data_IF_986989156398
#
_entry.id   IF_986989156398
#
_cell.length_a   1.000
_cell.length_b   1.000
_cell.length_c   1.000
_cell.angle_alpha   90.00
_cell.angle_beta   90.00
_cell.angle_gamma   90.00
#
_symmetry.space_group_name_H-M   'P 1'
#
loop_
_entity.id
_entity.type
_entity.pdbx_description
1 polymer ?
#
# COMPACT_ATOMS: atom_id res chain seq x y z
N UNK A 1 7.23 -56.47 -145.71
CA UNK A 1 8.22 -56.11 -146.70
C UNK A 1 7.55 -54.95 -146.73
N UNK A 2 8.35 -53.84 -146.69
CA UNK A 2 7.99 -52.41 -145.99
C UNK A 2 7.28 -51.59 -146.71
N UNK A 3 6.19 -50.88 -145.49
CA UNK A 3 5.26 -50.01 -145.70
C UNK A 3 6.07 -48.82 -145.41
N UNK A 4 6.33 -47.46 -146.11
CA UNK A 4 6.78 -46.26 -146.00
C UNK A 4 5.21 -45.69 -145.05
N UNK A 5 4.87 -45.08 -143.79
CA UNK A 5 4.14 -44.11 -143.23
C UNK A 5 4.66 -42.37 -143.25
N UNK A 6 4.12 -41.90 -144.32
CA UNK A 6 4.35 -40.08 -144.00
C UNK A 6 3.93 -39.80 -142.47
N UNK A 7 5.19 -39.30 -142.32
CA UNK A 7 4.62 -38.10 -141.23
C UNK A 7 3.77 -37.38 -141.72
N UNK A 8 2.69 -37.05 -140.99
CA UNK A 8 2.32 -35.65 -140.98
C UNK A 8 2.13 -35.15 -139.63
N UNK A 9 2.84 -33.66 -139.63
CA UNK A 9 3.11 -32.97 -138.77
C UNK A 9 1.58 -31.84 -138.29
N UNK A 10 1.01 -32.79 -137.20
CA UNK A 10 0.06 -32.27 -135.99
C UNK A 10 0.50 -31.94 -135.25
N UNK A 11 1.22 -30.71 -135.14
CA UNK A 11 1.52 -30.15 -133.70
C UNK A 11 0.62 -29.33 -133.08
N UNK A 12 0.70 -29.95 -131.69
CA UNK A 12 0.28 -29.24 -130.17
C UNK A 12 -1.04 -28.90 -130.30
N UNK A 13 -1.96 -28.58 -129.47
CA UNK A 13 -3.14 -28.09 -128.95
C UNK A 13 -3.45 -28.88 -128.22
N UNK A 14 -2.93 -29.46 -127.38
CA UNK A 14 -3.34 -30.21 -126.29
C UNK A 14 -2.77 -29.58 -124.69
N UNK A 15 -1.35 -29.02 -125.04
CA UNK A 15 -0.39 -28.72 -123.90
C UNK A 15 -0.97 -27.17 -123.80
N UNK A 16 -1.08 -26.45 -124.71
CA UNK A 16 -1.47 -25.20 -124.31
C UNK A 16 -2.41 -24.66 -123.97
N UNK A 17 -3.41 -25.71 -123.46
CA UNK A 17 -4.80 -25.03 -122.90
C UNK A 17 -4.95 -25.28 -121.61
N UNK A 18 -3.84 -26.18 -120.77
CA UNK A 18 -3.75 -26.30 -119.62
C UNK A 18 -2.49 -25.59 -118.32
N UNK A 19 -1.49 -25.09 -119.53
CA UNK A 19 -0.76 -23.91 -119.03
C UNK A 19 -1.06 -22.25 -119.42
N UNK A 20 -2.65 -22.22 -119.59
CA UNK A 20 -3.42 -21.11 -119.73
C UNK A 20 -4.12 -20.84 -118.23
N UNK A 21 -4.62 -22.68 -118.37
CA UNK A 21 -5.80 -22.23 -117.20
C UNK A 21 -4.93 -22.31 -115.78
N UNK A 22 -3.56 -23.18 -115.80
CA UNK A 22 -2.45 -22.75 -114.62
C UNK A 22 -2.13 -21.26 -114.23
N UNK A 23 -2.07 -20.43 -115.59
CA UNK A 23 -1.55 -19.24 -115.36
C UNK A 23 -2.73 -17.87 -114.51
N UNK A 24 -3.78 -18.67 -115.35
CA UNK A 24 -5.25 -17.68 -115.05
C UNK A 24 -5.36 -18.05 -113.36
N UNK A 25 -5.17 -19.09 -112.80
CA UNK A 25 -5.38 -19.47 -111.53
C UNK A 25 -4.39 -18.65 -110.77
N UNK A 26 -3.07 -18.59 -110.98
CA UNK A 26 -1.71 -18.47 -110.62
C UNK A 26 -2.32 -16.57 -109.77
N UNK A 27 -2.85 -15.93 -111.05
CA UNK A 27 -3.18 -14.46 -111.26
C UNK A 27 -4.41 -14.19 -110.43
N UNK A 28 -5.35 -15.18 -110.40
CA UNK A 28 -6.48 -14.86 -109.22
C UNK A 28 -5.99 -15.06 -107.69
N UNK A 29 -5.33 -15.98 -107.57
CA UNK A 29 -4.55 -16.29 -106.21
C UNK A 29 -4.22 -14.76 -106.11
N UNK A 30 -3.01 -13.95 -106.52
CA UNK A 30 -2.37 -13.10 -106.71
C UNK A 30 -3.07 -12.04 -106.41
N UNK A 31 -4.76 -12.33 -107.39
CA UNK A 31 -5.43 -10.59 -107.10
C UNK A 31 -6.23 -10.70 -105.33
N UNK A 32 -6.04 -12.11 -105.31
CA UNK A 32 -7.28 -12.54 -104.05
C UNK A 32 -5.88 -12.04 -102.36
N UNK A 33 -4.81 -12.08 -102.63
CA UNK A 33 -4.11 -11.73 -101.87
C UNK A 33 -3.54 -10.51 -102.15
N UNK A 34 -3.63 -9.67 -102.84
CA UNK A 34 -3.46 -8.34 -102.93
C UNK A 34 -4.80 -8.18 -102.30
N UNK A 35 -6.05 -8.27 -102.36
CA UNK A 35 -7.42 -8.09 -101.84
C UNK A 35 -7.15 -8.25 -100.30
N UNK A 36 -6.84 -9.29 -99.86
CA UNK A 36 -6.36 -9.64 -98.69
C UNK A 36 -5.52 -8.39 -98.08
N UNK A 37 -4.04 -7.84 -98.14
CA UNK A 37 -3.19 -7.09 -97.60
C UNK A 37 -3.33 -5.65 -97.98
N UNK A 38 -4.56 -5.03 -99.16
CA UNK A 38 -4.42 -3.95 -99.53
C UNK A 38 -5.21 -3.28 -99.12
N UNK A 39 -5.58 -2.04 -98.78
CA UNK A 39 -6.56 -1.12 -98.05
C UNK A 39 -8.01 -1.06 -99.05
N UNK A 40 -9.05 -0.40 -98.80
CA UNK A 40 -9.83 -0.84 -99.03
C UNK A 40 -9.98 0.12 -100.54
N UNK A 41 -9.77 1.20 -100.15
CA UNK A 41 -9.24 1.93 -101.15
C UNK A 41 -8.71 1.69 -102.78
N UNK A 42 -7.83 1.06 -102.80
CA UNK A 42 -7.09 0.37 -104.46
C UNK A 42 -7.68 -1.10 -104.28
N UNK A 43 -8.39 -1.41 -104.06
CA UNK A 43 -9.11 -2.97 -104.31
C UNK A 43 -9.54 -2.30 -105.90
N UNK A 44 -10.21 -1.37 -106.09
CA UNK A 44 -10.81 -1.02 -107.80
C UNK A 44 -10.05 -1.39 -109.10
N UNK A 45 -8.58 -1.18 -108.52
CA UNK A 45 -7.94 -1.77 -109.76
C UNK A 45 -7.31 -3.28 -109.85
N UNK A 46 -7.38 -4.09 -108.70
CA UNK A 46 -7.57 -4.82 -108.68
C UNK A 46 -8.41 -6.10 -109.21
N UNK A 47 -9.78 -5.36 -108.74
CA UNK A 47 -11.09 -5.84 -109.37
C UNK A 47 -10.78 -5.46 -111.04
N UNK A 48 -10.50 -4.34 -111.46
CA UNK A 48 -10.57 -3.63 -112.50
C UNK A 48 -9.83 -4.93 -113.84
N UNK A 49 -8.72 -5.41 -113.28
CA UNK A 49 -8.11 -6.77 -113.78
C UNK A 49 -8.87 -7.95 -114.43
N UNK A 50 -9.47 -8.12 -112.83
CA UNK A 50 -10.61 -9.51 -113.49
C UNK A 50 -11.50 -9.11 -114.38
N UNK A 51 -11.95 -8.10 -114.32
CA UNK A 51 -13.13 -7.67 -115.38
C UNK A 51 -12.98 -7.84 -116.28
N UNK A 52 -11.51 -7.28 -116.98
CA UNK A 52 -10.90 -7.36 -118.19
C UNK A 52 -10.04 -8.77 -118.75
N UNK A 53 -10.24 -9.38 -117.74
CA UNK A 53 -9.78 -10.90 -117.85
C UNK A 53 -10.55 -12.14 -118.75
N UNK A 54 -11.64 -11.75 -118.97
CA UNK A 54 -13.57 -12.26 -118.94
C UNK A 54 -13.36 -13.51 -118.56
N UNK A 55 -12.70 -13.80 -117.48
CA UNK A 55 -13.05 -15.30 -116.39
C UNK A 55 -13.74 -14.95 -115.00
N UNK A 56 -14.79 -13.70 -114.60
CA UNK A 56 -15.11 -13.27 -113.55
C UNK A 56 -15.37 -14.56 -112.46
N UNK A 57 -16.08 -15.90 -113.63
CA UNK A 57 -16.96 -17.05 -112.82
C UNK A 57 -16.25 -17.79 -112.43
N UNK A 58 -14.72 -17.63 -112.94
CA UNK A 58 -13.85 -18.33 -112.00
C UNK A 58 -12.82 -17.79 -110.70
N UNK A 59 -12.82 -16.53 -110.92
CA UNK A 59 -12.37 -15.68 -109.86
C UNK A 59 -13.44 -15.79 -108.77
N UNK A 60 -14.46 -15.32 -109.41
CA UNK A 60 -15.60 -15.75 -108.47
C UNK A 60 -15.80 -16.96 -107.32
N UNK A 61 -15.86 -18.14 -108.20
CA UNK A 61 -15.46 -19.51 -107.28
C UNK A 61 -14.15 -19.54 -106.48
N UNK A 62 -12.97 -19.07 -107.11
CA UNK A 62 -11.96 -18.71 -106.08
C UNK A 62 -11.64 -17.87 -104.71
N UNK A 63 -12.35 -17.15 -104.83
CA UNK A 63 -12.99 -15.87 -103.79
C UNK A 63 -14.01 -16.61 -102.85
N UNK A 64 -15.34 -17.32 -103.49
CA UNK A 64 -15.87 -18.11 -102.27
C UNK A 64 -15.56 -19.51 -101.52
N UNK A 65 -13.95 -20.44 -102.14
CA UNK A 65 -12.87 -21.23 -102.43
C UNK A 65 -12.56 -20.71 -100.61
N UNK A 66 -11.98 -18.99 -101.25
CA UNK A 66 -10.51 -18.79 -100.45
C UNK A 66 -11.84 -18.15 -98.79
N UNK A 67 -12.74 -17.89 -99.21
CA UNK A 67 -13.54 -17.11 -97.94
C UNK A 67 -14.31 -19.03 -97.31
N UNK A 68 -14.70 -19.53 -97.78
CA UNK A 68 -14.60 -20.94 -97.42
C UNK A 68 -13.73 -21.57 -96.64
N UNK A 69 -12.50 -21.26 -96.77
CA UNK A 69 -11.09 -21.22 -96.00
C UNK A 69 -11.00 -20.57 -94.82
N UNK A 70 -10.73 -19.52 -95.00
CA UNK A 70 -11.02 -18.55 -93.90
C UNK A 70 -11.88 -18.63 -92.90
N UNK A 71 -13.31 -19.24 -93.35
CA UNK A 71 -14.26 -19.63 -92.32
C UNK A 71 -13.56 -21.03 -91.52
N UNK A 72 -13.38 -21.99 -92.49
CA UNK A 72 -13.21 -22.85 -91.80
C UNK A 72 -11.70 -22.58 -90.60
N UNK A 73 -10.61 -21.74 -90.62
CA UNK A 73 -9.71 -21.44 -90.10
C UNK A 73 -9.99 -20.28 -88.69
N UNK A 74 -11.03 -19.67 -88.87
CA UNK A 74 -11.80 -19.06 -87.63
C UNK A 74 -12.27 -20.31 -86.52
N UNK A 75 -13.17 -21.11 -87.78
CA UNK A 75 -14.12 -22.21 -86.45
C UNK A 75 -12.32 -22.74 -85.97
N UNK A 76 -11.77 -23.27 -86.93
CA UNK A 76 -10.08 -24.29 -86.25
C UNK A 76 -9.77 -23.64 -85.35
N UNK A 77 -9.40 -22.14 -84.94
CA UNK A 77 -9.08 -21.31 -83.80
C UNK A 77 -10.01 -20.76 -82.82
N UNK A 78 -11.30 -20.80 -83.12
CA UNK A 78 -12.14 -20.79 -81.90
C UNK A 78 -12.59 -21.91 -81.17
N UNK A 79 -12.61 -23.37 -82.20
CA UNK A 79 -12.57 -24.75 -81.88
C UNK A 79 -11.22 -24.76 -80.73
N UNK A 80 -10.29 -23.95 -81.13
CA UNK A 80 -9.12 -24.68 -80.09
C UNK A 80 -8.84 -24.00 -78.85
N UNK A 81 -9.74 -22.90 -78.94
CA UNK A 81 -9.64 -21.75 -78.08
C UNK A 81 -10.46 -21.48 -77.09
N UNK A 82 -11.86 -21.91 -77.43
CA UNK A 82 -13.04 -21.69 -76.71
C UNK A 82 -12.85 -21.90 -75.33
N UNK A 83 -12.28 -23.59 -74.97
CA UNK A 83 -12.22 -23.76 -73.59
C UNK A 83 -11.21 -22.98 -72.85
N UNK A 84 -10.08 -23.12 -73.20
CA UNK A 84 -9.27 -21.89 -72.37
C UNK A 84 -9.57 -20.77 -72.29
N UNK A 85 -10.87 -20.05 -73.22
CA UNK A 85 -11.85 -18.69 -73.19
C UNK A 85 -12.80 -18.80 -71.35
N UNK A 86 -13.70 -20.04 -71.84
CA UNK A 86 -14.38 -20.58 -71.14
C UNK A 86 -14.22 -20.48 -69.31
N UNK A 87 -12.68 -21.57 -69.40
CA UNK A 87 -12.41 -21.32 -68.08
C UNK A 87 -11.71 -20.04 -67.35
N UNK A 88 -11.41 -19.33 -68.51
CA UNK A 88 -10.79 -17.71 -68.14
C UNK A 88 -11.45 -16.85 -67.48
N UNK A 89 -13.35 -16.50 -68.04
CA UNK A 89 -14.26 -16.42 -67.96
C UNK A 89 -14.83 -17.02 -66.67
N UNK A 90 -14.74 -18.00 -66.04
CA UNK A 90 -15.45 -19.08 -65.10
C UNK A 90 -14.29 -18.67 -63.98
N UNK A 91 -12.97 -18.30 -63.98
CA UNK A 91 -12.28 -17.74 -62.83
C UNK A 91 -12.33 -16.72 -62.95
N UNK A 92 -12.72 -15.86 -63.56
CA UNK A 92 -12.99 -14.09 -63.15
C UNK A 92 -14.54 -14.11 -62.33
N UNK A 93 -15.32 -14.59 -62.61
CA UNK A 93 -16.54 -15.11 -62.20
C UNK A 93 -16.23 -15.38 -60.50
N UNK A 94 -15.70 -16.06 -60.84
CA UNK A 94 -14.87 -16.94 -58.97
C UNK A 94 -14.56 -15.99 -58.44
N UNK A 95 -13.19 -15.11 -59.39
CA UNK A 95 -12.55 -14.48 -58.20
C UNK A 95 -12.92 -13.25 -57.92
N UNK A 96 -14.21 -12.59 -58.70
CA UNK A 96 -15.25 -11.64 -58.15
C UNK A 96 -15.95 -12.36 -56.98
N UNK A 97 -16.77 -13.46 -57.13
CA UNK A 97 -17.40 -13.92 -55.49
C UNK A 97 -16.40 -13.72 -54.45
N UNK A 98 -14.88 -14.20 -54.78
CA UNK A 98 -13.75 -14.21 -53.56
C UNK A 98 -13.37 -13.02 -53.10
N UNK A 99 -13.68 -11.70 -53.87
CA UNK A 99 -13.38 -10.64 -53.75
C UNK A 99 -14.38 -9.64 -52.98
N UNK A 100 -15.55 -10.42 -53.34
CA UNK A 100 -16.93 -9.87 -52.93
C UNK A 100 -17.25 -10.66 -51.48
N UNK A 101 -16.67 -11.64 -51.00
CA UNK A 101 -16.67 -12.70 -49.71
C UNK A 101 -16.07 -11.76 -48.79
N UNK A 102 -14.78 -11.74 -49.70
CA UNK A 102 -13.32 -10.88 -48.84
C UNK A 102 -13.90 -9.93 -48.05
N UNK A 103 -14.38 -8.63 -49.22
CA UNK A 103 -15.12 -7.64 -48.35
C UNK A 103 -16.01 -7.60 -47.56
N UNK A 104 -16.94 -8.59 -47.63
CA UNK A 104 -18.18 -8.73 -46.36
C UNK A 104 -17.41 -9.33 -45.24
N UNK A 105 -16.40 -10.24 -45.23
CA UNK A 105 -15.71 -10.62 -44.15
C UNK A 105 -14.82 -9.38 -43.34
N UNK A 106 -13.96 -8.88 -44.11
CA UNK A 106 -12.97 -7.66 -43.86
C UNK A 106 -14.46 -6.42 -43.37
N UNK A 107 -15.08 -5.63 -43.65
CA UNK A 107 -16.33 -5.20 -43.12
C UNK A 107 -16.96 -5.82 -41.70
N UNK A 108 -17.21 -6.86 -41.53
CA UNK A 108 -17.68 -7.85 -40.25
C UNK A 108 -16.40 -7.87 -39.03
N UNK A 109 -15.36 -8.30 -39.55
CA UNK A 109 -14.19 -8.09 -38.81
C UNK A 109 -13.66 -7.13 -37.88
N UNK A 110 -14.22 -5.65 -38.83
CA UNK A 110 -13.65 -4.61 -38.93
C UNK A 110 -14.91 -3.76 -37.65
N UNK A 111 -15.74 -4.03 -38.08
CA UNK A 111 -17.16 -3.80 -36.72
C UNK A 111 -16.78 -4.26 -35.47
N UNK A 112 -16.99 -6.05 -35.59
CA UNK A 112 -16.28 -6.73 -34.05
C UNK A 112 -14.83 -5.84 -33.61
N UNK A 113 -13.66 -5.50 -34.48
CA UNK A 113 -12.44 -5.13 -33.92
C UNK A 113 -12.87 -3.93 -32.93
N UNK A 114 -13.54 -3.12 -33.53
CA UNK A 114 -14.50 -1.49 -32.97
C UNK A 114 -14.78 -1.42 -32.20
N UNK A 115 -15.97 -2.96 -31.69
CA UNK A 115 -16.59 -3.04 -30.88
C UNK A 115 -15.76 -3.75 -29.59
N UNK A 116 -15.12 -4.34 -30.10
CA UNK A 116 -13.74 -4.82 -28.90
C UNK A 116 -12.90 -3.56 -28.52
N UNK A 117 -12.76 -3.17 -29.13
CA UNK A 117 -11.56 -1.96 -28.94
C UNK A 117 -12.24 -0.45 -27.95
N UNK A 118 -13.52 -0.33 -28.45
CA UNK A 118 -14.81 0.54 -27.42
C UNK A 118 -14.47 -0.11 -26.14
N UNK A 119 -14.83 -1.63 -26.09
CA UNK A 119 -15.30 -2.01 -24.45
C UNK A 119 -13.85 -1.72 -24.08
N UNK A 120 -12.60 -2.33 -24.65
CA UNK A 120 -11.38 -1.68 -24.06
C UNK A 120 -10.77 -0.50 -23.52
N UNK A 121 -11.36 0.34 -24.26
CA UNK A 121 -11.20 1.65 -23.96
C UNK A 121 -12.06 2.09 -22.90
N UNK A 122 -13.03 1.05 -22.81
CA UNK A 122 -14.10 1.34 -21.14
C UNK A 122 -13.61 1.14 -20.16
N UNK A 123 -12.92 -0.42 -20.47
CA UNK A 123 -12.46 -0.97 -19.11
C UNK A 123 -11.26 0.06 -18.78
N UNK A 124 -10.17 0.51 -19.70
CA UNK A 124 -9.58 1.39 -19.79
C UNK A 124 -9.31 2.49 -18.55
N UNK A 125 -10.34 3.40 -18.84
CA UNK A 125 -11.22 4.40 -18.11
C UNK A 125 -11.58 3.96 -16.85
N UNK A 126 -12.31 2.43 -16.83
CA UNK A 126 -12.84 2.01 -15.39
C UNK A 126 -11.49 1.87 -14.70
N UNK A 127 -10.50 1.08 -15.22
CA UNK A 127 -8.79 1.07 -14.06
C UNK A 127 -8.22 2.15 -13.72
N UNK A 128 -8.32 3.35 -15.01
CA UNK A 128 -8.20 4.32 -14.12
C UNK A 128 -8.57 5.25 -13.30
N UNK A 129 -9.96 5.31 -13.05
CA UNK A 129 -10.88 5.66 -11.98
C UNK A 129 -10.51 4.25 -10.78
N UNK A 130 -10.40 2.98 -10.64
CA UNK A 130 -9.78 2.44 -10.07
C UNK A 130 -9.06 2.74 -9.04
N UNK A 131 -7.60 3.17 -10.03
CA UNK A 131 -6.52 3.28 -9.91
C UNK A 131 -6.44 4.73 -8.98
N UNK A 132 -7.21 5.65 -9.11
CA UNK A 132 -7.09 7.07 -8.95
C UNK A 132 -7.86 6.71 -7.32
N UNK A 133 -8.93 5.92 -7.21
CA UNK A 133 -9.47 5.17 -5.69
C UNK A 133 -8.51 4.76 -4.95
N UNK A 134 -7.92 3.98 -5.63
CA UNK A 134 -6.66 3.14 -4.90
C UNK A 134 -5.24 4.09 -4.28
N UNK A 135 -5.22 4.77 -4.85
CA UNK A 135 -4.06 6.22 -4.43
C UNK A 135 -4.92 6.82 -3.25
N UNK A 136 -6.17 7.11 -3.58
CA UNK A 136 -7.04 8.19 -2.61
C UNK A 136 -6.87 7.21 -0.92
N UNK A 137 -7.16 5.95 -1.25
CA UNK A 137 -7.53 5.25 -0.53
C UNK A 137 -6.07 4.89 0.59
N UNK A 138 -5.26 4.89 -0.40
CA UNK A 138 -3.90 4.60 0.35
C UNK A 138 -3.24 5.65 0.51
N UNK A 139 -3.01 7.03 0.59
CA UNK A 139 -3.14 8.28 1.18
C UNK A 139 -3.64 8.49 2.10
N UNK A 140 -5.25 7.98 2.38
CA UNK A 140 -5.87 7.98 3.16
C UNK A 140 -5.50 7.01 4.90
N UNK A 141 -5.08 5.88 4.21
CA UNK A 141 -4.41 4.73 5.23
C UNK A 141 -3.43 5.51 5.61
N UNK A 142 -2.35 5.97 4.77
CA UNK A 142 -0.78 6.48 5.10
C UNK A 142 -1.50 7.86 6.59
N UNK A 143 -2.10 8.40 5.86
CA UNK A 143 -3.08 9.65 6.98
C UNK A 143 -3.14 9.30 8.42
N UNK A 144 -4.42 8.29 8.57
CA UNK A 144 -4.94 7.52 9.45
C UNK A 144 -3.77 6.97 10.33
N UNK A 145 -2.73 6.23 9.42
CA UNK A 145 -1.00 5.39 10.42
C UNK A 145 -0.73 6.68 11.16
N UNK A 146 -0.79 8.10 10.50
CA UNK A 146 0.37 8.72 11.40
C UNK A 146 -0.74 9.16 12.32
N UNK A 147 -1.85 9.29 12.28
CA UNK A 147 -2.65 9.80 13.30
C UNK A 147 -3.13 8.58 14.89
N UNK A 148 -2.96 6.97 14.31
CA UNK A 148 -3.05 6.14 15.60
C UNK A 148 -2.51 6.63 16.40
N UNK A 149 -0.86 6.28 16.60
CA UNK A 149 -0.11 6.13 17.62
C UNK A 149 -0.13 7.57 18.37
N UNK A 150 -0.61 8.94 18.17
CA UNK A 150 -1.29 10.22 18.66
C UNK A 150 -2.30 9.81 19.74
N UNK A 151 -3.18 9.25 19.34
CA UNK A 151 -4.43 8.87 19.45
C UNK A 151 -4.49 7.66 20.86
N UNK A 152 -3.42 7.05 19.95
CA UNK A 152 -3.43 5.65 21.42
C UNK A 152 -2.77 6.35 22.35
N UNK A 153 -1.89 7.00 22.40
CA UNK A 153 -1.14 7.97 23.77
C UNK A 153 -1.70 9.08 23.90
N UNK A 154 -2.62 9.66 23.87
CA UNK A 154 -3.83 10.40 24.43
C UNK A 154 -5.11 9.79 25.29
N UNK A 155 -5.26 8.54 24.59
CA UNK A 155 -6.21 7.18 25.29
C UNK A 155 -5.60 7.23 26.41
N UNK A 156 -4.39 6.61 26.69
CA UNK A 156 -3.22 6.09 27.56
C UNK A 156 -3.16 7.39 28.25
N UNK A 157 -3.28 8.50 27.98
CA UNK A 157 -3.30 9.45 29.38
C UNK A 157 -3.87 9.69 29.60
N UNK A 158 -5.35 9.86 29.00
CA UNK A 158 -6.50 9.72 29.76
C UNK A 158 -6.83 8.87 30.46
N UNK A 159 -6.35 7.15 30.29
CA UNK A 159 -6.44 6.11 31.04
C UNK A 159 -6.29 6.04 32.17
N UNK A 160 -4.76 7.11 32.24
CA UNK A 160 -3.77 6.80 33.14
C UNK A 160 -3.92 8.19 34.19
N UNK A 161 -4.39 9.29 33.85
CA UNK A 161 -5.57 10.07 34.51
C UNK A 161 -6.72 9.58 35.46
N UNK A 162 -7.45 8.49 34.75
CA UNK A 162 -8.66 8.18 35.52
C UNK A 162 -8.40 7.08 36.68
N UNK A 163 -6.82 6.81 35.98
CA UNK A 163 -6.53 5.43 37.45
C UNK A 163 -5.82 5.96 38.65
N UNK A 164 -5.76 7.45 38.56
CA UNK A 164 -4.88 8.31 39.64
C UNK A 164 -3.45 8.02 39.71
N UNK A 165 -2.69 7.87 38.33
CA UNK A 165 -1.25 7.82 38.08
C UNK A 165 -0.72 8.76 37.53
N UNK A 166 -1.13 10.27 38.13
CA UNK A 166 -0.84 11.58 37.63
C UNK A 166 0.44 11.92 37.41
N UNK A 167 1.64 11.35 37.81
CA UNK A 167 3.15 11.51 37.28
C UNK A 167 2.63 10.84 35.60
N UNK A 168 2.40 9.20 35.57
CA UNK A 168 2.97 8.82 34.29
C UNK A 168 1.73 9.66 33.18
N UNK A 169 0.84 10.20 33.99
CA UNK A 169 -0.09 10.81 32.66
C UNK A 169 0.88 11.92 32.52
N UNK A 170 1.50 13.02 33.51
CA UNK A 170 1.95 13.83 32.78
C UNK A 170 3.45 13.20 31.65
N UNK A 171 4.32 12.62 32.31
CA UNK A 171 5.41 12.29 31.26
C UNK A 171 4.50 11.85 29.86
N UNK A 172 3.42 10.94 29.92
CA UNK A 172 3.13 10.49 28.86
C UNK A 172 2.31 11.83 27.81
N UNK A 173 1.81 12.63 28.70
CA UNK A 173 1.55 14.10 28.30
C UNK A 173 2.70 14.95 27.46
N UNK A 174 4.13 14.94 28.11
CA UNK A 174 5.08 15.63 27.70
C UNK A 174 5.37 14.79 26.21
N UNK A 175 5.44 13.63 26.18
CA UNK A 175 5.96 12.53 24.93
C UNK A 175 5.12 12.93 23.86
N UNK A 176 3.56 13.36 24.43
CA UNK A 176 2.54 13.50 23.21
C UNK A 176 2.98 15.05 23.09
N UNK A 177 3.45 15.60 23.18
CA UNK A 177 3.66 17.18 22.94
C UNK A 177 5.03 17.15 22.11
N UNK A 178 6.02 16.84 22.57
CA UNK A 178 7.48 16.62 22.03
C UNK A 178 7.50 15.82 20.78
N UNK A 179 6.74 14.67 20.57
CA UNK A 179 7.38 13.77 19.85
C UNK A 179 5.88 13.77 18.74
N UNK A 180 4.85 13.96 18.97
CA UNK A 180 3.93 13.23 18.33
C UNK A 180 3.21 14.75 17.79
N UNK A 181 2.97 16.02 18.04
CA UNK A 181 2.28 16.79 18.14
C UNK A 181 3.02 17.91 16.98
N UNK A 182 4.14 18.00 17.13
CA UNK A 182 4.95 18.21 15.69
C UNK A 182 4.66 18.29 14.31
N UNK A 183 4.46 16.68 14.28
CA UNK A 183 3.59 15.75 12.99
C UNK A 183 2.74 15.84 12.12
N UNK A 184 1.50 16.49 12.67
CA UNK A 184 -0.07 16.61 12.82
C UNK A 184 0.06 17.72 12.94
N UNK A 185 0.40 18.93 13.00
CA UNK A 185 -0.17 20.34 13.18
C UNK A 185 -1.59 20.55 11.94
N UNK A 186 -1.58 19.87 11.18
CA UNK A 186 -2.51 20.43 9.74
C UNK A 186 -3.83 19.77 10.11
N UNK A 187 -4.17 19.08 11.26
CA UNK A 187 -5.60 18.30 11.63
C UNK A 187 -6.21 19.22 13.20
N UNK A 188 -7.33 19.77 12.34
CA UNK A 188 -8.35 20.21 13.54
C UNK A 188 -8.07 19.46 14.81
N UNK A 189 -8.25 18.26 14.82
CA UNK A 189 -8.40 17.58 16.58
C UNK A 189 -6.67 17.66 17.32
N UNK A 190 -6.10 17.54 16.72
CA UNK A 190 -5.07 17.92 16.94
C UNK A 190 -4.72 19.82 17.71
N UNK A 191 -5.33 20.83 17.15
CA UNK A 191 -5.84 22.10 17.99
C UNK A 191 -6.62 22.07 18.95
N UNK A 192 -7.59 20.86 19.16
CA UNK A 192 -8.41 20.64 20.17
C UNK A 192 -7.31 20.09 21.41
N UNK A 193 -6.62 19.48 20.75
CA UNK A 193 -5.63 18.45 22.04
C UNK A 193 -4.94 19.38 22.50
N UNK A 194 -3.87 20.83 22.00
CA UNK A 194 -3.41 21.36 22.09
C UNK A 194 -4.00 22.67 23.18
N UNK A 195 -4.87 22.84 22.56
CA UNK A 195 -6.31 23.90 23.86
C UNK A 195 -6.15 22.84 25.13
N UNK A 196 -6.07 21.38 24.86
CA UNK A 196 -6.49 20.85 26.48
C UNK A 196 -5.43 20.72 27.16
N UNK A 197 -4.10 20.06 26.70
CA UNK A 197 -3.31 20.23 27.34
C UNK A 197 -2.99 20.82 28.71
N UNK A 198 -2.91 22.48 28.68
CA UNK A 198 -2.93 22.94 29.73
C UNK A 198 -3.52 23.14 30.86
N UNK A 199 -4.92 22.62 30.32
CA UNK A 199 -6.06 21.91 31.61
C UNK A 199 -5.62 20.82 32.23
N UNK A 200 -5.44 20.23 31.20
CA UNK A 200 -4.95 18.50 32.00
C UNK A 200 -3.73 19.13 32.74
N UNK A 201 -2.54 20.29 32.34
CA UNK A 201 -1.93 20.29 33.38
C UNK A 201 -2.37 20.95 34.83
N UNK A 202 -3.09 21.86 34.81
CA UNK A 202 -3.80 22.34 35.82
C UNK A 202 -4.55 21.69 36.13
N UNK A 203 -5.48 20.70 36.10
CA UNK A 203 -6.45 19.24 36.24
C UNK A 203 -5.21 18.55 37.37
N UNK A 204 -4.07 17.95 36.49
CA UNK A 204 -3.07 17.01 37.72
C UNK A 204 -2.73 18.29 38.65
N UNK A 205 -2.14 19.12 38.49
CA UNK A 205 -1.62 20.26 39.77
C UNK A 205 -2.90 20.20 40.50
N UNK A 206 -4.17 20.31 40.51
CA UNK A 206 -4.94 20.58 41.30
C UNK A 206 -5.30 19.41 42.13
N UNK A 207 -5.67 18.05 41.88
CA UNK A 207 -5.51 16.74 42.33
C UNK A 207 -4.56 16.81 43.32
N UNK A 208 -3.18 16.79 42.91
CA UNK A 208 -1.80 16.90 43.08
C UNK A 208 -1.62 17.64 44.63
N UNK A 209 -2.85 19.09 44.38
CA UNK A 209 -2.81 19.97 45.66
C UNK A 209 -3.72 19.39 46.95
N UNK A 210 -4.92 18.68 46.16
CA UNK A 210 -5.82 18.03 47.26
C UNK A 210 -5.24 16.93 47.61
N UNK A 211 -4.68 15.79 47.02
CA UNK A 211 -3.67 14.77 48.17
C UNK A 211 -2.91 15.01 48.75
N UNK A 212 -2.24 16.18 48.73
CA UNK A 212 -1.56 17.12 49.58
C UNK A 212 -1.94 18.01 51.04
N UNK A 213 -3.24 18.17 50.86
CA UNK A 213 -3.75 18.82 51.77
C UNK A 213 -4.92 17.99 52.60
N UNK A 214 -5.19 17.03 52.26
CA UNK A 214 -6.18 15.47 52.59
C UNK A 214 -4.62 14.75 53.35
N UNK A 215 -3.71 14.42 52.93
CA UNK A 215 -2.16 13.75 53.47
C UNK A 215 -2.08 15.09 54.51
N UNK A 216 -2.15 16.67 54.63
CA UNK A 216 -2.04 17.05 55.82
C UNK A 216 -2.77 17.13 56.59
N UNK A 217 -3.90 16.89 56.64
CA UNK A 217 -4.81 16.73 57.22
C UNK A 217 -5.02 15.52 58.00
N UNK A 218 -5.27 14.49 57.35
CA UNK A 218 -4.58 13.15 57.83
C UNK A 218 -3.42 12.59 58.53
N UNK A 219 -2.38 13.90 58.71
CA UNK A 219 -1.21 13.67 59.77
C UNK A 219 -1.66 14.39 60.77
N UNK A 220 -2.46 15.46 60.54
CA UNK A 220 -3.28 16.01 61.90
C UNK A 220 -4.24 15.29 63.09
N UNK A 221 -4.45 13.89 61.64
CA UNK A 221 -5.96 13.26 62.41
C UNK A 221 -5.06 12.16 63.75
N UNK A 222 -3.76 11.67 62.89
CA UNK A 222 -2.97 10.66 63.32
C UNK A 222 -1.73 11.31 64.54
N UNK A 223 -1.59 12.30 64.27
CA UNK A 223 -0.70 13.27 65.44
C UNK A 223 -0.22 12.70 66.35
N UNK A 224 -1.49 12.45 67.25
CA UNK A 224 -1.75 11.92 68.27
C UNK A 224 -1.04 10.60 68.73
N UNK A 225 -2.16 9.77 67.46
CA UNK A 225 -1.18 8.43 67.77
C UNK A 225 0.08 8.32 67.35
N UNK A 226 0.73 8.62 66.47
CA UNK A 226 2.27 9.11 65.87
C UNK A 226 2.77 9.45 67.19
N UNK A 227 2.70 10.42 67.72
CA UNK A 227 3.31 10.88 69.37
C UNK A 227 3.01 10.12 69.83
N UNK A 228 1.73 8.88 70.33
CA UNK A 228 2.14 8.06 71.43
C UNK A 228 2.86 7.15 70.87
N UNK A 229 3.29 6.97 70.04
CA UNK A 229 4.02 5.98 69.64
C UNK A 229 4.99 5.83 69.28
N UNK A 230 5.37 7.49 69.30
CA UNK A 230 6.86 7.67 68.93
C UNK A 230 7.52 8.08 70.72
N UNK A 231 6.82 8.27 71.09
CA UNK A 231 7.49 8.51 72.69
C UNK A 231 7.51 7.59 73.40
N UNK A 232 6.41 6.40 73.48
CA UNK A 232 6.72 4.78 74.05
C UNK A 232 7.58 4.21 72.76
N UNK A 233 7.98 4.53 71.99
CA UNK A 233 9.65 3.87 71.37
C UNK A 233 10.93 4.76 72.01
N UNK A 234 10.90 6.15 72.24
CA UNK A 234 11.75 6.80 72.40
C UNK A 234 12.33 6.49 74.13
N UNK A 235 10.68 5.85 74.91
CA UNK A 235 10.85 5.12 76.30
C UNK A 235 11.47 4.07 76.36
N UNK A 236 11.27 3.26 75.70
CA UNK A 236 11.99 1.77 74.99
C UNK A 236 13.53 1.81 74.87
N UNK A 237 13.63 3.15 73.61
CA UNK A 237 14.98 3.44 73.38
C UNK A 237 15.74 4.16 74.81
N UNK A 238 15.70 4.74 75.51
CA UNK A 238 15.83 4.84 76.68
C UNK A 238 16.30 4.21 77.59
N UNK A 239 14.67 3.15 77.77
CA UNK A 239 15.65 1.87 78.63
C UNK A 239 16.13 1.01 78.80
N UNK A 240 16.71 0.88 76.84
CA UNK A 240 17.41 0.07 76.65
C UNK A 240 19.07 0.44 76.92
N UNK A 241 19.02 2.06 76.35
CA UNK A 241 20.16 2.80 77.06
C UNK A 241 20.42 2.90 78.55
N UNK A 242 19.79 3.38 79.30
CA UNK A 242 19.86 3.24 80.58
C UNK A 242 19.86 1.95 81.49
N UNK A 243 19.55 0.72 81.09
CA UNK A 243 19.91 -0.71 81.57
C UNK A 243 21.46 -1.15 80.74
N UNK A 244 22.20 -0.40 80.15
CA UNK A 244 23.56 -0.80 79.66
C UNK A 244 24.45 0.07 80.40
N UNK A 245 23.72 1.36 81.08
CA UNK A 245 24.77 2.36 82.15
C UNK A 245 24.94 1.80 83.76
N UNK A 246 24.25 0.48 83.89
CA UNK A 246 24.65 -0.56 84.91
C UNK A 246 25.24 -1.75 85.16
N UNK A 247 25.94 -1.73 83.70
CA UNK A 247 26.42 -3.14 84.07
C UNK A 247 27.98 -2.71 82.78
N UNK A 248 28.69 -2.11 84.10
CA UNK A 248 30.14 -2.57 83.65
C UNK A 248 31.28 -2.07 84.57
N UNK A 249 31.41 -2.06 85.83
CA UNK A 249 32.38 -2.23 86.42
C UNK A 249 32.65 -3.26 86.66
N UNK A 250 34.00 -4.26 85.59
CA UNK A 250 35.09 -5.12 85.89
C UNK A 250 34.67 -5.89 84.60
N UNK A 251 35.79 -5.91 83.72
CA UNK A 251 36.84 -6.78 83.60
C UNK A 251 37.71 -6.11 81.90
N UNK A 252 38.99 -6.09 82.14
CA UNK A 252 39.70 -5.69 81.58
C UNK A 252 39.75 -6.51 80.08
N UNK A 253 40.07 -5.78 78.85
CA UNK A 253 40.76 -6.40 77.92
C UNK A 253 40.61 -6.29 76.78
N UNK A 254 40.52 -5.65 75.64
CA UNK A 254 40.57 -6.03 74.39
C UNK A 254 39.65 -5.00 72.93
N UNK A 255 40.05 -3.76 72.70
CA UNK A 255 39.76 -3.15 71.42
C UNK A 255 40.65 -3.06 70.79
N UNK A 256 40.67 -2.69 69.13
CA UNK A 256 39.51 -2.40 68.51
C UNK A 256 39.16 -2.67 67.20
N UNK A 257 38.18 -2.77 66.52
CA UNK A 257 37.68 -2.33 65.43
C UNK A 257 38.17 -2.24 64.29
N UNK A 258 37.78 -3.37 63.36
CA UNK A 258 37.71 -3.39 61.69
C UNK A 258 36.55 -2.78 61.00
N UNK A 259 36.93 -1.67 60.55
CA UNK A 259 35.67 -0.85 59.61
C UNK A 259 35.42 -1.76 58.29
N UNK A 260 34.46 -1.88 58.08
CA UNK A 260 34.23 -2.22 56.67
C UNK A 260 32.88 -1.06 55.88
N UNK A 261 33.08 -0.51 55.12
CA UNK A 261 31.99 0.47 54.17
C UNK A 261 31.49 -0.43 53.41
N UNK A 262 29.79 -0.41 53.26
CA UNK A 262 29.51 -0.45 51.58
C UNK A 262 28.49 0.42 51.88
N UNK A 263 29.08 1.07 50.88
CA UNK A 263 28.13 2.30 50.34
C UNK A 263 27.02 1.48 49.38
N UNK A 264 25.84 1.71 48.97
CA UNK A 264 24.92 1.11 48.75
C UNK A 264 23.65 1.64 47.71
N UNK A 265 23.69 2.46 46.79
CA UNK A 265 21.97 3.16 46.44
C UNK A 265 21.45 2.45 45.46
N UNK A 266 20.14 2.00 45.64
CA UNK A 266 19.14 1.60 45.02
C UNK A 266 18.52 1.99 43.56
N UNK A 267 19.01 1.50 42.56
CA UNK A 267 18.00 1.77 41.22
C UNK A 267 18.23 0.69 40.20
N UNK A 268 17.55 -0.10 39.67
CA UNK A 268 17.28 -0.19 38.39
C UNK A 268 16.89 -2.11 38.52
N UNK A 269 15.87 -2.73 38.88
CA UNK A 269 15.35 -3.52 37.66
C UNK A 269 15.72 -4.56 36.43
N UNK A 270 14.85 -5.18 36.90
CA UNK A 270 14.42 -6.44 35.55
C UNK A 270 15.44 -8.15 35.20
N UNK A 271 14.91 -9.59 35.49
CA UNK A 271 14.74 -10.19 34.33
C UNK A 271 15.28 -11.77 34.89
N UNK A 272 14.61 -12.14 35.11
CA UNK A 272 14.31 -13.63 34.51
C UNK A 272 15.68 -15.13 35.00
N UNK A 273 14.75 -15.87 35.53
CA UNK A 273 14.80 -17.35 35.19
C UNK A 273 15.64 -18.15 35.51
N UNK A 274 15.61 -19.04 36.33
CA UNK A 274 15.61 -21.00 35.95
C UNK A 274 17.06 -21.49 36.79
N UNK A 275 17.53 -22.25 37.38
CA UNK A 275 17.02 -23.25 38.55
C UNK A 275 17.43 -23.92 38.65
N UNK A 276 17.72 -25.42 39.95
CA UNK A 276 17.40 -25.89 41.21
C UNK A 276 18.98 -26.50 41.71
N UNK A 277 18.83 -26.61 43.10
CA UNK A 277 19.37 -28.10 43.88
C UNK A 277 20.02 -27.45 44.64
N UNK A 278 19.42 -29.16 45.75
CA UNK A 278 20.30 -29.03 46.85
C UNK A 278 19.50 -28.54 48.07
N UNK A 279 19.19 -29.19 49.17
CA UNK A 279 19.08 -30.68 49.58
C UNK A 279 18.83 -30.60 51.33
N UNK A 280 17.66 -31.43 51.41
CA UNK A 280 16.79 -31.28 52.60
C UNK A 280 17.94 -31.32 53.96
N UNK A 281 17.62 -30.71 55.04
CA UNK A 281 17.61 -31.60 56.31
C UNK A 281 16.21 -30.95 57.51
N UNK A 282 15.54 -31.04 57.70
CA UNK A 282 14.55 -31.08 58.53
C UNK A 282 15.10 -31.15 60.24
N UNK A 283 15.07 -30.31 60.72
CA UNK A 283 14.80 -30.29 62.26
C UNK A 283 13.89 -29.42 62.88
N UNK A 284 12.60 -29.75 63.06
CA UNK A 284 11.61 -29.67 63.95
C UNK A 284 12.04 -29.10 65.49
N UNK A 285 11.92 -28.23 66.14
CA UNK A 285 11.71 -27.73 67.32
C UNK A 285 10.13 -27.04 67.24
N UNK A 286 9.28 -27.52 68.11
CA UNK A 286 8.24 -27.27 68.03
C UNK A 286 7.86 -26.78 69.53
N UNK A 287 7.69 -25.40 70.15
CA UNK A 287 7.46 -24.99 71.67
C UNK A 287 8.39 -23.78 71.68
N UNK A 288 7.91 -22.71 71.29
CA UNK A 288 7.67 -21.28 71.97
C UNK A 288 6.95 -20.80 71.84
N UNK A 289 5.88 -20.68 72.74
CA UNK A 289 4.94 -20.32 74.08
C UNK A 289 4.77 -18.46 73.26
N UNK A 290 3.08 -17.92 72.58
CA UNK A 290 2.44 -17.04 72.59
C UNK A 290 3.67 -16.09 73.62
N UNK A 291 3.92 -15.10 72.84
CA UNK A 291 4.48 -13.59 73.88
C UNK A 291 3.64 -12.56 72.36
N UNK A 292 2.94 -11.96 72.93
CA UNK A 292 2.04 -10.81 71.79
C UNK A 292 3.21 -10.47 70.72
N UNK A 293 3.40 -10.38 69.19
CA UNK A 293 4.46 -9.51 68.78
C UNK A 293 2.81 -8.23 68.73
N UNK A 294 3.09 -7.35 69.89
CA UNK A 294 2.96 -6.26 69.90
C UNK A 294 3.59 -5.52 68.37
N UNK A 295 3.38 -5.56 67.35
CA UNK A 295 3.58 -4.83 66.34
C UNK A 295 4.97 -3.80 66.55
N UNK A 296 5.91 -3.82 66.65
CA UNK A 296 6.90 -2.96 66.21
C UNK A 296 7.18 -2.18 64.92
N UNK A 297 5.82 -1.28 64.78
CA UNK A 297 6.01 -0.80 63.79
C UNK A 297 5.91 0.62 64.33
N UNK A 298 7.23 1.33 63.87
CA UNK A 298 7.91 2.64 63.89
C UNK A 298 7.19 3.83 63.90
N UNK A 299 7.13 4.79 64.46
CA UNK A 299 6.30 6.21 64.13
C UNK A 299 6.39 6.52 62.21
N UNK A 300 7.74 6.45 61.75
CA UNK A 300 7.52 6.19 60.42
C UNK A 300 7.07 5.55 59.70
N UNK A 301 6.80 4.17 59.54
CA UNK A 301 6.03 2.94 59.20
C UNK A 301 4.41 3.71 59.22
N UNK A 302 4.05 4.06 60.14
CA UNK A 302 2.74 4.92 60.35
C UNK A 302 2.01 6.63 59.53
N UNK A 303 3.27 6.77 58.72
CA UNK A 303 2.87 8.10 57.96
C UNK A 303 3.67 7.50 56.53
N UNK A 304 2.87 7.87 55.36
CA UNK A 304 3.03 7.38 54.01
C UNK A 304 3.10 8.73 53.62
N UNK A 305 4.41 9.51 53.27
CA UNK A 305 4.85 10.59 52.36
C UNK A 305 4.77 10.77 51.29
N UNK A 306 4.79 9.56 50.55
CA UNK A 306 4.50 9.60 48.85
C UNK A 306 3.55 10.42 48.36
N UNK A 307 2.47 10.93 48.67
CA UNK A 307 1.76 12.18 48.37
C UNK A 307 2.55 13.75 48.76
N UNK A 308 3.02 14.10 50.00
CA UNK A 308 4.04 14.75 49.47
C UNK A 308 5.45 14.72 48.34
N UNK A 309 6.11 13.80 47.92
CA UNK A 309 7.07 13.41 47.17
C UNK A 309 6.35 13.80 45.78
N UNK A 310 5.13 12.83 45.34
CA UNK A 310 4.53 13.13 44.25
C UNK A 310 4.08 14.36 44.27
N UNK A 311 3.68 15.51 45.01
CA UNK A 311 3.34 17.13 44.79
C UNK A 311 4.45 17.67 44.67
N UNK A 312 5.53 17.13 45.37
CA UNK A 312 6.83 17.94 45.00
C UNK A 312 7.19 17.60 43.52
N UNK A 313 7.57 16.67 43.09
CA UNK A 313 7.71 16.12 41.47
C UNK A 313 6.74 16.56 40.79
N UNK A 314 5.39 16.86 40.88
CA UNK A 314 4.34 17.05 39.86
C UNK A 314 4.48 18.83 39.70
N UNK A 315 5.11 19.42 40.38
CA UNK A 315 5.17 20.88 41.07
C UNK A 315 6.14 21.38 40.33
N UNK A 316 7.56 20.39 40.56
CA UNK A 316 8.78 20.56 39.71
C UNK A 316 8.62 20.31 38.25
N UNK A 317 7.98 19.20 37.60
CA UNK A 317 7.77 18.79 35.80
C UNK A 317 6.83 20.23 35.39
N UNK A 318 5.72 20.74 36.22
CA UNK A 318 5.40 22.10 35.66
C UNK A 318 5.96 23.27 36.18
N UNK A 319 7.37 23.28 36.61
CA UNK A 319 7.99 24.55 36.79
C UNK A 319 7.22 25.09 38.09
N UNK A 320 6.85 24.77 39.00
CA UNK A 320 5.74 25.54 39.78
C UNK A 320 5.97 25.48 40.73
N UNK A 321 7.75 24.69 41.57
CA UNK A 321 8.19 24.08 42.34
C UNK A 321 8.66 24.61 43.75
N UNK A 322 8.49 26.25 43.61
CA UNK A 322 8.51 27.61 44.15
C UNK A 322 6.92 27.60 45.04
N UNK A 323 6.47 27.48 44.83
CA UNK A 323 4.90 27.62 45.03
C UNK A 323 4.30 26.54 45.96
N UNK A 324 4.94 25.29 45.48
CA UNK A 324 4.64 24.16 46.26
C UNK A 324 5.65 23.98 47.82
N UNK A 325 6.61 24.56 47.33
CA UNK A 325 7.36 24.69 48.67
C UNK A 325 6.86 25.92 49.81
N UNK A 326 6.85 26.92 48.94
CA UNK A 326 5.71 28.24 50.03
C UNK A 326 4.45 27.80 50.95
N UNK A 327 3.77 27.04 50.05
CA UNK A 327 2.15 26.37 50.27
C UNK A 327 2.87 25.89 51.41
N UNK A 328 3.88 24.50 50.98
CA UNK A 328 4.08 23.41 52.32
C UNK A 328 4.88 23.80 53.57
N UNK A 329 5.56 24.81 53.39
CA UNK A 329 6.19 25.42 54.34
C UNK A 329 5.32 26.32 55.37
N UNK A 330 4.80 27.24 54.59
CA UNK A 330 3.74 27.87 55.26
C UNK A 330 2.70 26.67 56.00
N UNK A 331 2.08 25.87 55.37
CA UNK A 331 1.00 25.23 56.52
C UNK A 331 1.33 24.46 57.34
N UNK A 332 2.83 23.91 57.42
CA UNK A 332 3.53 23.23 57.94
C UNK A 332 4.04 24.29 59.36
N UNK A 333 4.34 25.59 59.31
CA UNK A 333 4.57 26.53 59.93
C UNK A 333 3.40 26.91 61.26
N UNK A 334 2.10 26.88 59.99
CA UNK A 334 0.68 27.03 60.67
C UNK A 334 0.68 26.10 61.80
N UNK A 335 0.34 25.09 61.25
CA UNK A 335 -0.07 23.45 62.17
C UNK A 335 0.85 23.72 63.33
N UNK A 336 2.61 23.84 63.30
CA UNK A 336 3.04 23.61 64.07
C UNK A 336 3.07 24.86 65.26
N UNK A 337 2.59 25.98 65.32
CA UNK A 337 2.40 27.17 65.69
C UNK A 337 0.56 26.90 66.65
N UNK A 338 -0.22 25.80 65.83
CA UNK A 338 -1.75 25.80 66.28
C UNK A 338 -1.30 24.91 67.66
N UNK A 339 -0.43 23.78 67.39
CA UNK A 339 -0.07 22.62 67.95
C UNK A 339 0.58 23.36 69.84
N UNK A 340 1.69 24.18 69.15
CA UNK A 340 2.70 24.82 70.75
C UNK A 340 2.25 25.95 71.12
N UNK A 341 0.79 26.16 70.65
CA UNK A 341 -0.03 26.50 71.50
C UNK A 341 -0.69 26.05 72.93
N UNK A 342 -0.58 26.01 74.08
CA UNK A 342 -1.26 25.71 75.14
C UNK A 342 -3.26 25.18 75.42
N UNK A 343 -3.56 24.43 75.52
CA UNK A 343 -4.83 24.62 75.86
C UNK A 343 -4.99 24.76 77.05
N UNK A 344 -6.68 25.60 77.13
CA UNK A 344 -6.74 26.74 78.16
C UNK A 344 -7.35 25.36 78.99
N UNK A 345 -7.55 24.31 79.03
CA UNK A 345 -7.78 22.89 79.92
C UNK A 345 -6.62 22.66 80.39
N UNK A 346 -5.45 23.05 80.27
CA UNK A 346 -4.61 22.20 80.91
C UNK A 346 -4.09 22.64 82.85
N UNK A 347 -5.16 22.26 83.33
CA UNK A 347 -4.94 22.34 84.74
C UNK A 347 -4.89 21.08 85.32
N UNK A 348 -3.50 21.28 85.46
CA UNK A 348 -3.03 20.38 87.05
C UNK A 348 -3.00 18.95 86.95
N UNK A 349 -3.55 18.42 85.46
CA UNK A 349 -3.71 16.31 85.19
C UNK A 349 -2.55 16.20 84.06
N UNK A 350 -1.47 15.16 85.37
CA UNK A 350 -0.14 14.63 84.15
C UNK A 350 -0.68 13.87 83.04
N UNK A 351 -1.84 12.94 83.16
CA UNK A 351 -2.46 12.57 82.05
C UNK A 351 -3.04 13.65 80.87
N UNK A 352 -3.39 14.82 81.15
CA UNK A 352 -3.43 15.83 79.86
C UNK A 352 -2.22 16.32 79.31
N UNK A 353 -1.17 16.51 80.55
CA UNK A 353 0.13 16.91 79.42
C UNK A 353 0.84 15.44 78.56
N UNK A 354 0.55 14.55 79.06
CA UNK A 354 0.99 13.23 77.97
C UNK A 354 0.55 13.61 76.89
N UNK A 355 -0.73 13.51 76.99
CA UNK A 355 -1.89 13.52 75.84
C UNK A 355 -1.37 14.87 74.94
N UNK A 356 -1.44 15.96 75.35
CA UNK A 356 -0.51 17.17 74.74
C UNK A 356 0.77 16.92 74.10
N UNK A 357 1.41 16.07 74.71
CA UNK A 357 2.70 16.09 74.18
C UNK A 357 2.79 15.14 73.27
N UNK A 358 1.85 13.61 72.82
CA UNK A 358 1.45 13.11 71.58
C UNK A 358 0.63 14.13 70.85
N UNK A 359 0.76 14.86 70.50
CA UNK A 359 -0.11 16.27 69.76
C UNK A 359 1.16 16.70 68.65
N UNK A 360 1.81 17.24 69.58
CA UNK A 360 2.91 17.82 69.76
C UNK A 360 4.16 17.06 68.50
N UNK A 361 4.33 16.28 68.54
CA UNK A 361 5.15 15.08 67.42
C UNK A 361 4.16 14.88 66.32
#
# INVERSE_FOLDING_TARGET
MASLVFTDGTVDKTETSTEQETKTDREHERILNEIETTDTAFIGASLRAVYEGNDHAKFLDRLDCRIKQHDRDIERMCNFHYQGFIESITELINVRSDAERLKNQTLIINKELQESGKEVARKSDDLIQCQLQQRNVASAIEKLSMCLPVLQMYAKMCEQMKAGRYYSALKTLEQLEHTHLPLIFQYRFCEIMKNNIPKIREEIKDVSMKELKDFLESVRKNSDKIGMVAMKQQKLAQNKLSNVVIVDKNANGGNPFKIEKSDENPFETEGSVHNPFSGSSNSHNPFETKSGIENDLSASDLVDFSPVYKCLHIFGLVGAQAQFETYYRTQRKNQARLVLEPPATLQDNPEAFAQYFYQIV
#
